data_IF_754236371519
#
_entry.id   IF_754236371519
#
_cell.length_a   1.000
_cell.length_b   1.000
_cell.length_c   1.000
_cell.angle_alpha   90.00
_cell.angle_beta   90.00
_cell.angle_gamma   90.00
#
_symmetry.space_group_name_H-M   'P 1'
#
loop_
_entity.id
_entity.type
_entity.pdbx_description
1 polymer ?
#
# COMPACT_ATOMS: atom_id res chain seq x y z
N UNK A 1 -5.07 -7.31 -16.32
CA UNK A 1 -3.78 -6.67 -16.52
C UNK A 1 -3.24 -5.59 -15.12
N UNK A 2 -4.29 -5.51 -13.84
CA UNK A 2 -3.90 -5.16 -13.12
C UNK A 2 -3.89 -5.74 -11.58
N UNK A 3 -2.94 -5.91 -10.96
CA UNK A 3 -2.29 -6.69 -9.43
C UNK A 3 -3.50 -6.43 -8.67
N UNK A 4 -4.46 -5.37 -8.15
CA UNK A 4 -5.07 -4.92 -7.10
C UNK A 4 -6.59 -5.90 -7.11
N UNK A 5 -6.74 -6.88 -8.70
CA UNK A 5 -7.89 -8.14 -8.08
C UNK A 5 -7.61 -8.78 -7.56
N UNK A 6 -5.95 -9.56 -7.23
CA UNK A 6 -6.23 -10.14 -6.48
C UNK A 6 -5.74 -10.44 -4.91
N UNK A 7 -5.88 -9.27 -4.38
CA UNK A 7 -5.44 -8.25 -3.23
C UNK A 7 -6.31 -8.94 -2.26
N UNK A 8 -7.76 -8.88 -2.54
CA UNK A 8 -8.68 -9.41 -1.40
C UNK A 8 -8.11 -10.82 -1.22
N UNK A 9 -8.08 -11.39 -2.23
CA UNK A 9 -8.11 -13.16 -1.92
C UNK A 9 -6.06 -13.19 -1.21
N UNK A 10 -5.39 -12.50 -1.82
CA UNK A 10 -4.32 -11.93 -1.04
C UNK A 10 -4.29 -12.10 0.73
N UNK A 11 -4.74 -11.42 0.90
CA UNK A 11 -5.37 -11.47 2.30
C UNK A 11 -5.94 -12.91 2.42
N UNK A 12 -6.60 -12.81 2.05
CA UNK A 12 -7.66 -14.55 2.60
C UNK A 12 -6.84 -15.15 2.71
N UNK A 13 -6.15 -15.49 1.80
CA UNK A 13 -4.96 -17.09 1.79
C UNK A 13 -4.54 -16.73 2.87
N UNK A 14 -3.74 -15.50 3.03
CA UNK A 14 -2.94 -15.24 4.65
C UNK A 14 -3.53 -15.80 5.41
N UNK A 15 -4.61 -15.20 6.07
CA UNK A 15 -5.73 -15.16 7.19
C UNK A 15 -5.86 -16.84 7.03
N UNK A 16 -6.19 -17.60 6.07
CA UNK A 16 -6.35 -19.17 6.17
C UNK A 16 -4.97 -20.13 6.31
N UNK A 17 -3.91 -18.64 6.17
CA UNK A 17 -2.92 -20.25 6.30
C UNK A 17 -1.81 -20.62 5.40
N UNK A 18 -2.66 -20.42 3.81
CA UNK A 18 -3.09 -21.27 2.43
C UNK A 18 -1.44 -20.63 2.07
N UNK A 19 -0.45 -21.62 1.75
CA UNK A 19 0.66 -20.48 0.89
C UNK A 19 0.64 -20.42 -0.21
N UNK A 20 1.02 -19.20 -1.13
CA UNK A 20 0.62 -18.57 -2.25
C UNK A 20 1.88 -17.99 -3.01
N UNK A 21 2.03 -18.15 -4.65
CA UNK A 21 3.05 -17.35 -5.16
C UNK A 21 2.15 -16.89 -6.22
N UNK A 22 3.27 -15.53 -5.97
CA UNK A 22 2.62 -14.29 -6.99
C UNK A 22 3.33 -14.55 -8.28
N UNK A 23 2.87 -14.31 -9.64
CA UNK A 23 3.38 -14.43 -10.43
C UNK A 23 3.16 -13.12 -11.78
N UNK A 24 4.24 -12.02 -11.53
CA UNK A 24 3.52 -10.99 -12.70
C UNK A 24 3.29 -10.04 -12.00
N UNK A 25 3.44 -8.52 -11.83
CA UNK A 25 2.86 -7.34 -11.34
C UNK A 25 3.68 -7.04 -10.41
N UNK A 26 3.60 -6.00 -9.65
CA UNK A 26 3.97 -5.51 -8.07
C UNK A 26 2.99 -6.09 -7.14
N UNK A 27 3.38 -7.03 -6.09
CA UNK A 27 2.06 -6.35 -4.58
C UNK A 27 2.25 -5.49 -5.16
N UNK A 28 0.34 -4.99 -4.70
CA UNK A 28 -0.23 -3.95 -4.54
C UNK A 28 0.26 -3.46 -3.35
N UNK A 29 0.65 -3.93 -2.07
CA UNK A 29 1.36 -3.15 -0.85
C UNK A 29 2.21 -2.67 -1.13
N UNK A 30 3.58 -2.75 -1.67
CA UNK A 30 4.45 -2.89 -1.91
C UNK A 30 4.95 -1.72 -3.25
N UNK A 31 3.54 -1.36 -3.71
CA UNK A 31 4.10 -0.16 -4.76
C UNK A 31 4.60 1.67 -3.75
N UNK A 32 5.10 2.06 -3.93
CA UNK A 32 5.70 3.17 -3.44
C UNK A 32 4.65 4.04 -2.71
N UNK A 33 3.53 4.71 -3.67
CA UNK A 33 2.77 5.43 -2.86
C UNK A 33 1.33 4.51 -2.27
N UNK A 34 1.41 3.31 -1.88
CA UNK A 34 1.10 2.84 -1.33
C UNK A 34 1.65 2.68 0.32
N UNK A 35 3.09 2.27 0.00
CA UNK A 35 3.98 2.48 1.47
C UNK A 35 3.84 4.08 1.97
N UNK A 36 3.88 4.76 0.94
CA UNK A 36 3.80 5.98 1.66
C UNK A 36 2.46 6.48 2.53
N UNK A 37 1.48 6.00 1.76
CA UNK A 37 0.03 5.86 2.61
C UNK A 37 -0.04 5.23 3.74
N UNK A 38 0.62 3.72 3.81
CA UNK A 38 0.55 2.92 5.05
C UNK A 38 1.34 3.86 5.84
N UNK A 39 2.86 4.66 5.67
CA UNK A 39 3.99 5.04 6.54
C UNK A 39 3.05 5.71 7.08
N UNK A 40 2.34 7.02 7.00
CA UNK A 40 1.58 7.97 7.86
C UNK A 40 0.59 7.07 8.95
N UNK A 41 -0.16 6.31 8.60
CA UNK A 41 -0.99 5.66 9.62
C UNK A 41 -0.18 4.67 10.60
N UNK A 42 1.42 4.11 10.05
CA UNK A 42 2.04 3.69 11.29
C UNK A 42 2.52 4.29 11.66
N UNK A 43 2.67 5.83 11.45
CA UNK A 43 3.99 6.48 13.03
C UNK A 43 2.42 7.14 13.50
N UNK A 44 1.35 7.09 13.32
CA UNK A 44 -0.10 6.91 14.46
C UNK A 44 0.17 5.97 15.60
N UNK A 45 -0.39 4.74 14.76
CA UNK A 45 -0.20 3.66 15.86
C UNK A 45 1.20 3.64 16.45
N UNK A 46 2.34 3.51 16.13
CA UNK A 46 3.50 3.74 16.76
C UNK A 46 4.62 5.29 16.71
N UNK A 47 4.50 5.78 17.23
CA UNK A 47 5.24 7.22 17.32
C UNK A 47 6.87 6.63 16.76
N UNK A 48 7.50 5.92 17.15
CA UNK A 48 8.69 5.18 17.73
C UNK A 48 8.86 4.22 15.93
N UNK A 49 8.47 4.40 15.02
CA UNK A 49 8.47 3.92 13.81
C UNK A 49 9.36 4.43 13.09
N UNK A 50 10.75 4.84 13.53
CA UNK A 50 12.12 5.56 12.60
C UNK A 50 12.28 5.34 11.25
N UNK A 51 11.39 3.93 10.63
CA UNK A 51 11.89 3.43 9.15
C UNK A 51 10.28 4.54 8.66
N UNK A 52 9.07 4.21 9.29
CA UNK A 52 7.72 5.10 8.38
C UNK A 52 8.28 6.75 8.78
N UNK A 53 8.70 7.02 9.61
CA UNK A 53 9.03 8.52 10.18
C UNK A 53 9.66 8.82 8.81
N UNK A 54 11.08 8.33 8.37
CA UNK A 54 12.18 8.36 7.55
C UNK A 54 11.49 8.67 6.09
N UNK A 55 10.37 7.97 5.90
CA UNK A 55 9.91 7.43 4.54
C UNK A 55 8.64 8.75 4.62
N UNK A 56 8.17 9.50 5.45
CA UNK A 56 7.23 10.03 5.55
C UNK A 56 7.55 11.54 4.87
N UNK A 57 8.66 11.95 6.35
CA UNK A 57 9.51 12.79 6.14
C UNK A 57 10.12 12.97 4.66
N UNK A 58 10.52 12.13 4.60
CA UNK A 58 11.07 12.15 3.06
C UNK A 58 10.21 12.99 1.58
N UNK A 59 8.56 12.76 2.08
CA UNK A 59 7.75 13.49 0.76
C UNK A 59 7.89 15.12 0.85
N UNK A 60 8.04 15.23 2.40
CA UNK A 60 8.04 16.63 2.90
C UNK A 60 9.13 17.68 1.87
N UNK A 61 8.29 18.64 0.93
CA UNK A 61 9.25 19.77 0.16
C UNK A 61 10.36 20.48 0.98
N UNK A 62 11.68 20.32 0.48
CA UNK A 62 12.98 20.69 1.29
C UNK A 62 13.64 20.11 2.33
N UNK A 63 12.74 19.07 2.58
CA UNK A 63 13.30 17.90 3.56
C UNK A 63 14.51 16.60 2.78
N UNK A 64 15.57 16.81 2.66
CA UNK A 64 16.97 15.54 2.30
C UNK A 64 16.84 14.54 3.37
N UNK A 65 17.53 13.77 3.09
CA UNK A 65 17.97 12.45 3.71
C UNK A 65 18.30 13.00 5.14
N UNK A 66 19.39 13.90 5.46
CA UNK A 66 20.42 13.91 5.84
C UNK A 66 19.29 15.12 7.48
N UNK A 67 17.99 15.72 6.93
CA UNK A 67 17.47 16.46 7.64
C UNK A 67 16.24 15.69 8.26
N UNK A 68 15.45 14.28 7.62
CA UNK A 68 14.91 13.46 7.65
C UNK A 68 15.66 12.51 9.27
N UNK A 69 17.14 12.36 8.82
CA UNK A 69 17.35 11.54 9.68
C UNK A 69 17.55 12.01 11.20
N UNK A 70 17.88 13.44 10.88
CA UNK A 70 18.37 14.43 12.07
C UNK A 70 16.69 14.52 13.02
N UNK A 71 15.91 14.71 12.24
CA UNK A 71 14.23 15.01 12.50
C UNK A 71 14.04 13.75 13.02
N UNK A 72 13.71 12.37 12.63
CA UNK A 72 13.79 10.95 13.44
C UNK A 72 14.77 10.69 14.77
N UNK A 73 15.83 11.26 14.62
CA UNK A 73 16.48 11.12 15.67
C UNK A 73 16.04 12.10 17.28
N UNK A 74 15.42 13.40 16.67
CA UNK A 74 14.94 13.80 17.51
C UNK A 74 13.35 13.80 18.28
N UNK A 75 12.80 13.26 17.34
CA UNK A 75 11.31 12.32 17.55
C UNK A 75 11.03 11.20 18.11
N UNK A 76 12.50 10.41 17.82
CA UNK A 76 11.97 8.67 18.92
C UNK A 76 12.59 8.96 20.65
N UNK A 77 13.28 10.86 20.50
CA UNK A 77 13.52 10.83 21.94
C UNK A 77 12.65 11.42 22.70
N UNK A 78 11.72 12.23 22.32
CA UNK A 78 10.56 12.96 22.67
C UNK A 78 8.83 11.88 22.95
N UNK A 79 8.00 12.35 24.10
CA UNK A 79 6.90 12.16 24.21
C UNK A 79 6.10 12.19 22.97
N UNK A 80 6.28 13.32 22.98
CA UNK A 80 5.26 14.37 21.04
C UNK A 80 6.14 14.49 20.31
N UNK A 81 6.58 13.26 19.15
CA UNK A 81 7.06 13.82 17.91
C UNK A 81 6.60 15.27 17.51
N UNK A 82 5.36 15.09 17.53
CA UNK A 82 4.60 16.04 16.60
C UNK A 82 5.21 17.24 16.80
N UNK A 83 5.53 17.39 18.38
CA UNK A 83 5.97 19.09 18.36
C UNK A 83 7.34 19.06 17.67
N UNK A 84 8.01 17.97 17.51
CA UNK A 84 9.72 18.75 17.06
C UNK A 84 8.96 18.87 15.38
N UNK A 85 8.14 18.50 14.96
CA UNK A 85 7.62 18.88 13.35
C UNK A 85 7.14 20.46 13.75
N UNK A 86 6.58 20.82 14.72
CA UNK A 86 5.75 22.03 15.01
C UNK A 86 6.77 22.66 15.26
N UNK A 87 7.52 22.90 15.92
CA UNK A 87 8.82 23.82 16.02
C UNK A 87 9.69 23.56 14.81
N UNK A 88 9.69 23.45 14.00
CA UNK A 88 10.52 23.19 12.64
C UNK A 88 10.52 24.61 11.79
N UNK A 89 11.31 24.92 11.44
CA UNK A 89 11.37 26.37 10.75
C UNK A 89 12.19 26.65 8.84
N UNK A 90 11.97 27.76 8.65
CA UNK A 90 12.80 27.17 7.56
C UNK A 90 12.25 26.72 6.38
N UNK A 91 12.74 26.61 5.19
CA UNK A 91 12.06 26.27 3.75
C UNK A 91 11.43 25.01 4.11
N UNK A 92 11.51 23.61 4.65
CA UNK A 92 10.44 22.95 4.82
C UNK A 92 9.79 23.07 6.30
N UNK A 93 9.45 24.23 6.62
CA UNK A 93 8.47 24.70 8.21
C UNK A 93 7.46 24.25 8.00
N UNK A 94 6.56 24.77 6.59
CA UNK A 94 5.26 24.64 6.35
C UNK A 94 4.74 23.22 6.25
N UNK A 95 5.43 22.85 6.01
CA UNK A 95 5.06 21.28 4.98
C UNK A 95 5.19 20.18 6.47
N UNK A 96 6.25 20.61 7.26
CA UNK A 96 6.55 19.79 8.36
C UNK A 96 5.42 20.15 9.28
N UNK A 97 4.86 21.40 9.79
CA UNK A 97 3.83 21.80 10.35
C UNK A 97 2.39 21.31 9.86
N UNK A 98 2.08 21.42 8.25
CA UNK A 98 0.96 20.98 7.66
C UNK A 98 1.28 19.27 7.92
N UNK A 99 2.13 18.63 7.81
CA UNK A 99 2.09 17.34 8.31
C UNK A 99 1.91 16.64 9.83
N UNK A 100 2.37 17.69 10.56
CA UNK A 100 2.07 17.37 12.11
C UNK A 100 0.34 17.78 12.45
N UNK A 101 -0.08 18.90 11.77
CA UNK A 101 -1.61 18.63 12.30
C UNK A 101 -2.16 17.40 11.87
N UNK A 102 -1.85 17.28 10.85
CA UNK A 102 -2.70 15.92 10.39
C UNK A 102 -2.67 14.93 11.16
N UNK A 103 -1.31 14.43 11.39
CA UNK A 103 -0.37 13.38 12.05
C UNK A 103 -1.54 13.28 14.20
N UNK A 104 -1.02 14.21 14.31
CA UNK A 104 -1.75 14.91 15.84
C UNK A 104 -3.26 14.22 15.73
N UNK A 105 -3.84 14.92 14.92
CA UNK A 105 -5.27 15.28 14.63
C UNK A 105 -5.71 13.43 14.77
N UNK A 106 -5.08 12.77 13.94
CA UNK A 106 -5.88 11.44 14.23
C UNK A 106 -4.76 10.64 15.36
N UNK A 107 -3.81 10.81 15.64
CA UNK A 107 -3.29 10.44 17.23
C UNK A 107 -4.31 10.58 18.18
N UNK A 108 -4.76 11.69 18.34
CA UNK A 108 -6.06 12.31 19.14
C UNK A 108 -7.61 11.96 19.34
N UNK A 109 -7.57 11.35 17.93
CA UNK A 109 -9.11 10.75 17.27
C UNK A 109 -9.43 9.05 17.55
N UNK A 110 -9.85 8.57 19.07
CA UNK A 110 -9.94 7.49 19.54
C UNK A 110 -11.10 6.91 18.30
N UNK A 111 -11.96 7.56 18.10
CA UNK A 111 -13.57 7.10 17.51
C UNK A 111 -13.34 7.20 15.61
N UNK A 112 -11.98 7.22 15.36
CA UNK A 112 -12.28 7.71 14.04
C UNK A 112 -12.25 5.67 13.33
N UNK A 113 -12.66 5.56 12.38
CA UNK A 113 -12.78 4.15 11.64
C UNK A 113 -11.09 4.31 10.93
N UNK A 114 -10.80 3.47 10.45
CA UNK A 114 -9.56 2.78 9.77
C UNK A 114 -9.90 3.77 8.22
N UNK A 115 -11.05 3.39 7.85
CA UNK A 115 -11.50 4.28 6.39
C UNK A 115 -11.55 5.69 6.82
N UNK A 116 -12.01 6.21 7.93
CA UNK A 116 -11.76 7.71 8.01
C UNK A 116 -10.28 8.19 8.07
N UNK A 117 -9.80 7.64 9.11
CA UNK A 117 -8.08 7.61 9.15
C UNK A 117 -7.06 7.61 7.47
N UNK A 118 -7.67 6.45 6.68
CA UNK A 118 -6.93 6.47 5.48
C UNK A 118 -7.81 7.28 4.64
N UNK A 119 -8.85 8.11 4.55
CA UNK A 119 -8.92 9.36 4.22
C UNK A 119 -8.84 10.65 4.55
N UNK A 120 -8.24 10.80 5.44
CA UNK A 120 -7.36 11.66 6.24
C UNK A 120 -5.84 12.04 5.17
N UNK A 121 -5.61 10.91 5.69
CA UNK A 121 -4.04 11.13 4.82
C UNK A 121 -4.03 11.05 3.94
N UNK A 122 -5.19 9.90 3.14
CA UNK A 122 -5.29 10.55 1.38
C UNK A 122 -5.39 11.69 1.18
N UNK A 123 -6.12 12.80 1.44
CA UNK A 123 -6.31 13.87 1.17
C UNK A 123 -5.07 14.38 1.70
N UNK A 124 -4.23 14.90 2.40
CA UNK A 124 -3.11 15.10 2.56
C UNK A 124 -2.66 14.82 1.70
N UNK A 125 -2.07 13.13 0.97
CA UNK A 125 -0.73 12.65 0.44
C UNK A 125 -1.51 13.30 -0.98
N UNK A 126 -2.60 13.11 -1.62
CA UNK A 126 -2.65 13.63 -2.91
C UNK A 126 -2.21 14.48 -3.27
N UNK A 127 -2.16 15.49 -2.86
CA UNK A 127 -1.31 16.71 -4.07
C UNK A 127 0.16 16.26 -3.93
N UNK A 128 0.64 15.70 -2.71
CA UNK A 128 2.08 15.40 -2.96
C UNK A 128 2.31 14.51 -4.46
N UNK A 129 1.30 13.20 -3.80
CA UNK A 129 1.06 12.37 -5.15
C UNK A 129 1.43 12.63 -6.72
N UNK A 130 0.39 13.65 -6.76
CA UNK A 130 0.10 14.57 -8.28
C UNK A 130 1.60 15.01 -8.74
N UNK A 131 1.93 15.92 -7.50
CA UNK A 131 3.85 16.50 -8.04
C UNK A 131 4.84 15.68 -7.83
N UNK A 132 4.69 14.52 -7.68
CA UNK A 132 5.35 13.45 -7.90
C UNK A 132 5.86 12.28 -9.04
N UNK A 133 4.36 12.67 -9.52
CA UNK A 133 3.91 10.92 -10.14
C UNK A 133 3.09 11.85 -11.54
N UNK A 134 3.56 11.59 -12.64
CA UNK A 134 3.23 10.94 -13.78
C UNK A 134 1.44 10.72 -14.05
N UNK A 135 1.76 9.65 -13.75
CA UNK A 135 0.86 8.44 -13.82
C UNK A 135 -0.03 8.58 -12.15
N UNK A 136 -0.43 9.50 -11.81
CA UNK A 136 -0.82 9.54 -10.76
C UNK A 136 -2.38 8.87 -10.57
N UNK A 137 -3.35 9.26 -11.94
CA UNK A 137 -4.49 8.66 -12.34
C UNK A 137 -4.63 7.52 -11.88
N UNK A 138 -3.51 6.65 -12.24
CA UNK A 138 -3.46 5.07 -11.91
C UNK A 138 -2.92 4.70 -10.55
N UNK A 139 -2.37 5.46 -9.77
CA UNK A 139 -1.70 5.36 -8.37
C UNK A 139 -3.30 5.64 -7.41
N UNK A 140 -3.88 6.81 -7.96
CA UNK A 140 -5.04 7.21 -7.26
C UNK A 140 -5.85 5.75 -7.10
N UNK A 141 -6.47 5.10 -8.27
CA UNK A 141 -7.00 3.93 -7.96
C UNK A 141 -6.37 2.85 -7.34
N UNK A 142 -5.31 2.92 -7.01
CA UNK A 142 -4.79 1.82 -5.67
C UNK A 142 -5.08 2.33 -4.17
N UNK A 143 -4.93 3.64 -4.24
CA UNK A 143 -5.24 4.08 -3.05
C UNK A 143 -6.74 3.88 -3.10
N UNK A 144 -7.79 3.99 -3.46
CA UNK A 144 -8.96 4.13 -3.41
C UNK A 144 -9.35 2.61 -3.24
N UNK A 145 -8.51 1.60 -3.73
CA UNK A 145 -8.61 0.42 -3.32
C UNK A 145 -8.25 0.02 -2.08
N UNK A 146 -6.91 0.59 -0.87
CA UNK A 146 -6.82 0.41 -0.03
C UNK A 146 -7.93 1.16 1.32
N UNK A 147 -8.58 2.13 0.72
CA UNK A 147 -9.74 2.70 1.68
C UNK A 147 -10.89 1.43 1.25
N UNK A 148 -10.94 0.99 -0.05
CA UNK A 148 -12.47 -0.05 0.50
C UNK A 148 -11.75 -1.16 1.04
N UNK A 149 -10.33 -1.46 1.03
CA UNK A 149 -9.96 -2.52 2.13
C UNK A 149 -10.43 -2.20 3.86
N UNK A 150 -9.87 -0.84 3.72
CA UNK A 150 -10.01 -0.55 5.55
C UNK A 150 -11.31 -0.74 5.73
N UNK A 151 -12.80 -0.37 5.03
CA UNK A 151 -13.98 -0.81 5.33
C UNK A 151 -14.41 -1.87 5.94
N UNK A 152 -13.61 -3.36 5.97
CA UNK A 152 -14.12 -4.39 6.34
C UNK A 152 -12.89 -4.88 8.13
N UNK A 153 -12.52 -3.30 8.09
CA UNK A 153 -11.44 -3.40 9.41
C UNK A 153 -12.42 -2.73 10.38
N UNK A 154 -12.28 -3.34 11.76
CA UNK A 154 -12.77 -2.35 12.73
C UNK A 154 -11.93 -1.33 13.65
N UNK A 155 -10.56 -1.78 13.59
CA UNK A 155 -9.15 -1.32 13.85
C UNK A 155 -8.19 -0.81 12.96
N UNK A 156 -7.27 0.59 13.63
CA UNK A 156 -6.45 0.53 12.40
C UNK A 156 -5.35 -0.13 12.80
N UNK A 157 -5.18 -0.96 13.79
CA UNK A 157 -3.88 -1.54 14.43
C UNK A 157 -4.54 -3.07 13.85
N UNK A 158 -5.60 -3.78 13.51
CA UNK A 158 -5.72 -4.81 13.06
C UNK A 158 -5.14 -4.75 11.33
N UNK A 159 -5.88 -3.61 10.68
CA UNK A 159 -5.64 -3.31 9.18
C UNK A 159 -4.32 -3.27 8.82
N UNK A 160 -3.54 -2.47 9.65
CA UNK A 160 -1.68 -2.62 9.51
C UNK A 160 -1.59 -4.04 9.55
N UNK A 161 -1.60 -4.44 10.75
CA UNK A 161 -1.44 -5.85 11.01
C UNK A 161 -0.92 -6.91 9.75
N UNK A 162 -2.65 -6.73 9.75
CA UNK A 162 -3.44 -7.54 8.29
C UNK A 162 -2.06 -7.64 6.82
N UNK A 163 -1.75 -6.17 6.45
CA UNK A 163 -1.03 -5.70 5.46
C UNK A 163 -0.22 -6.18 5.96
N UNK A 164 0.73 -6.05 6.84
CA UNK A 164 2.24 -6.48 7.06
C UNK A 164 2.32 -8.30 7.33
N UNK A 165 1.69 -8.99 7.31
CA UNK A 165 1.60 -10.29 7.29
C UNK A 165 1.08 -10.82 6.07
N UNK A 166 1.15 -9.98 4.68
CA UNK A 166 0.99 -10.44 3.19
C UNK A 166 2.06 -10.60 3.34
N UNK A 167 2.72 -11.96 2.37
CA UNK A 167 3.87 -12.72 2.64
C UNK A 167 5.17 -11.50 2.24
N UNK A 168 5.88 -11.56 2.08
CA UNK A 168 7.44 -11.04 0.87
C UNK A 168 7.26 -11.63 0.23
N UNK A 169 7.32 -11.16 -0.84
CA UNK A 169 7.92 -11.76 -2.22
C UNK A 169 8.37 -12.85 -1.88
N UNK A 170 7.58 -14.28 -2.34
CA UNK A 170 7.80 -15.63 -2.30
C UNK A 170 8.48 -15.40 -4.36
N UNK A 171 9.14 -13.96 -4.75
CA UNK A 171 9.82 -14.16 -5.67
C UNK A 171 11.41 -14.86 -4.96
N UNK A 172 11.08 -16.31 -5.47
CA UNK A 172 12.17 -16.77 -5.11
C UNK A 172 13.23 -16.29 -5.95
N UNK A 173 14.25 -15.21 -5.61
CA UNK A 173 15.34 -15.19 -6.03
C UNK A 173 16.18 -15.33 -5.33
N UNK A 174 16.83 -17.17 -5.45
CA UNK A 174 17.47 -18.06 -4.91
C UNK A 174 17.13 -18.64 -3.97
N UNK A 175 15.68 -19.23 -3.80
CA UNK A 175 15.40 -20.48 -3.31
C UNK A 175 15.25 -21.45 -4.75
N UNK A 176 16.06 -22.01 -4.64
CA UNK A 176 15.95 -23.60 -5.74
C UNK A 176 14.85 -23.94 -5.05
N UNK A 177 13.77 -25.07 -5.90
CA UNK A 177 12.76 -25.33 -5.96
C UNK A 177 12.91 -26.66 -4.74
N UNK A 178 12.58 -26.29 -3.73
CA UNK A 178 12.93 -27.60 -2.99
C UNK A 178 11.38 -27.89 -3.05
N UNK A 179 11.49 -28.83 -3.81
CA UNK A 179 10.43 -30.18 -4.12
C UNK A 179 9.23 -30.58 -3.45
N UNK A 180 8.77 -29.33 -3.19
CA UNK A 180 7.05 -28.98 -3.43
C UNK A 180 6.13 -28.17 -3.34
N UNK A 181 6.42 -27.94 -5.20
CA UNK A 181 5.75 -26.73 -5.94
C UNK A 181 3.91 -27.05 -5.72
N UNK A 182 3.63 -28.36 -5.56
CA UNK A 182 2.49 -28.97 -5.76
C UNK A 182 1.71 -28.49 -4.60
N UNK A 183 2.16 -27.89 -3.65
CA UNK A 183 1.18 -27.74 -2.04
C UNK A 183 1.20 -25.79 -1.99
N UNK A 184 1.65 -25.43 -3.27
CA UNK A 184 1.20 -23.72 -3.34
C UNK A 184 0.20 -23.12 -4.21
N UNK A 185 -0.75 -22.01 -3.95
CA UNK A 185 -1.45 -21.47 -5.04
C UNK A 185 -0.83 -20.62 -5.46
N UNK A 186 -0.74 -20.10 -6.91
CA UNK A 186 0.12 -19.42 -7.82
C UNK A 186 -1.41 -18.76 -8.11
N UNK A 187 -0.66 -17.32 -7.62
CA UNK A 187 -1.45 -16.54 -8.43
C UNK A 187 -1.10 -15.72 -9.73
N UNK A 188 -1.52 -15.66 -10.68
CA UNK A 188 -0.80 -15.01 -11.82
C UNK A 188 -2.00 -14.55 -12.70
N UNK A 189 -0.84 -13.02 -13.40
CA UNK A 189 -1.89 -12.61 -14.57
C UNK A 189 -2.33 -14.31 -15.73
N UNK A 190 -3.13 -13.31 -16.23
CA UNK A 190 -3.04 -14.04 -17.77
C UNK A 190 -1.72 -14.15 -18.76
N UNK A 191 -1.72 -13.14 -18.91
CA UNK A 191 0.22 -12.99 -19.65
C UNK A 191 1.65 -13.28 -18.64
N UNK A 192 1.40 -13.60 -17.55
CA UNK A 192 2.51 -14.36 -16.79
C UNK A 192 2.20 -15.75 -17.07
N UNK A 193 0.98 -16.60 -17.18
CA UNK A 193 0.41 -17.71 -17.64
C UNK A 193 0.66 -18.39 -18.62
N UNK A 194 0.88 -17.53 -19.47
CA UNK A 194 1.35 -17.82 -21.02
C UNK A 194 2.41 -18.98 -20.78
N UNK A 195 1.90 -20.02 -21.62
CA UNK A 195 3.07 -21.69 -21.43
C UNK A 195 2.99 -22.38 -20.23
N UNK A 196 2.49 -22.03 -19.59
CA UNK A 196 2.17 -22.98 -18.49
C UNK A 196 0.61 -23.31 -17.92
N UNK A 197 1.10 -24.50 -17.62
CA UNK A 197 -0.74 -25.76 -17.04
C UNK A 197 -0.12 -26.16 -15.96
N UNK A 198 -1.85 -26.21 -15.42
CA UNK A 198 -2.17 -26.68 -13.85
C UNK A 198 -3.35 -27.22 -13.74
N UNK A 199 -2.98 -28.09 -13.21
CA UNK A 199 -4.52 -29.07 -13.05
C UNK A 199 -5.92 -28.10 -12.75
N UNK A 200 -5.48 -27.27 -12.13
CA UNK A 200 -7.26 -26.66 -11.86
C UNK A 200 -6.50 -25.09 -11.83
N UNK A 201 -7.72 -24.57 -12.21
CA UNK A 201 -7.28 -22.94 -13.05
C UNK A 201 -9.11 -22.09 -12.52
N UNK A 202 -8.52 -21.37 -11.65
CA UNK A 202 -9.71 -20.40 -11.11
C UNK A 202 -9.51 -19.20 -11.92
N UNK A 203 -10.60 -18.66 -12.47
CA UNK A 203 -10.68 -16.97 -13.23
C UNK A 203 -11.56 -16.23 -12.68
N UNK A 204 -10.57 -15.33 -11.77
CA UNK A 204 -11.45 -14.37 -11.13
C UNK A 204 -12.05 -13.07 -12.03
N UNK A 205 -13.02 -12.98 -11.47
CA UNK A 205 -13.85 -11.56 -11.67
C UNK A 205 -14.09 -11.68 -13.39
N UNK A 206 -14.54 -12.77 -13.66
CA UNK A 206 -15.55 -13.42 -14.89
C UNK A 206 -16.71 -12.57 -14.84
N UNK A 207 -16.68 -11.25 -14.81
CA UNK A 207 -18.17 -10.28 -14.89
C UNK A 207 -18.50 -9.64 -16.24
N UNK A 208 -19.57 -9.31 -16.51
CA UNK A 208 -19.92 -8.82 -17.75
C UNK A 208 -19.08 -6.97 -17.29
N UNK A 209 -18.52 -6.74 -18.17
CA UNK A 209 -17.34 -5.51 -18.73
C UNK A 209 -16.95 -5.46 -18.31
N UNK A 210 -15.93 -6.93 -17.21
CA UNK A 210 -14.77 -6.83 -17.01
C UNK A 210 -13.87 -7.91 -17.57
N UNK A 211 -14.43 -9.19 -17.75
CA UNK A 211 -14.27 -9.90 -18.80
C UNK A 211 -15.32 -10.49 -19.57
N UNK A 212 -15.38 -10.42 -20.75
CA UNK A 212 -14.42 -9.58 -21.87
C UNK A 212 -14.68 -8.53 -21.34
N UNK A 213 -13.78 -7.83 -21.71
CA UNK A 213 -13.57 -5.87 -21.58
C UNK A 213 -14.49 -5.18 -22.39
N UNK A 214 -15.18 -4.31 -21.85
CA UNK A 214 -15.98 -3.61 -22.98
C UNK A 214 -15.13 -3.02 -24.05
N UNK A 215 -14.15 -2.42 -23.88
CA UNK A 215 -13.69 -1.87 -25.22
C UNK A 215 -13.03 -3.46 -25.82
N UNK A 216 -13.38 -4.80 -25.67
CA UNK A 216 -13.00 -5.93 -26.45
C UNK A 216 -14.38 -5.79 -27.23
N UNK A 217 -15.50 -5.02 -27.37
CA UNK A 217 -16.48 -5.46 -28.22
C UNK A 217 -17.36 -4.36 -29.23
N UNK A 218 -15.40 -3.38 -29.35
CA UNK A 218 -15.75 -2.53 -30.13
C UNK A 218 -15.00 -2.95 -31.91
N UNK A 219 -14.63 -3.77 -31.81
CA UNK A 219 -14.33 -4.73 -33.32
C UNK A 219 -14.83 -6.42 -33.24
N UNK A 220 -14.72 -6.92 -34.50
CA UNK A 220 -15.95 -8.30 -34.20
C UNK A 220 -14.15 -9.49 -34.29
N UNK A 221 -13.25 -8.66 -34.23
CA UNK A 221 -12.06 -8.74 -34.77
C UNK A 221 -11.19 -9.50 -33.22
N UNK A 222 -11.81 -8.86 -32.52
CA UNK A 222 -11.33 -9.00 -31.38
C UNK A 222 -12.52 -9.95 -30.08
N UNK A 223 -13.09 -10.78 -30.49
CA UNK A 223 -14.14 -11.65 -30.02
C UNK A 223 -13.94 -12.80 -30.41
N UNK A 224 -12.44 -12.93 -31.18
CA UNK A 224 -12.26 -14.46 -31.67
C UNK A 224 -10.58 -14.60 -31.08
#
# INVERSE_FOLDING_TARGET
RSSFHSFDLEIELSRCGLPFVKRGGIKFIEAAHVKDLLAHLRVVVNPQDAVSWHRVLMLVEGVGPKKAQDLVAAMVRVNDPYQVLRDSSGRSGKGLKELALVLDSLSKSDDLSPTEQVNRVYEYYLPILKDHHDDYPKRIRDLDHLHTIAESYSGLTEFLADLALAPPDGSAVGVEPSGRDDEQVVLSTIHSAKGLEWQCVFLLWVVDGKFPSVFSFNTDEELE
#
